data_IF_262480270214
#
_entry.id   IF_262480270214
#
_cell.length_a   1.000
_cell.length_b   1.000
_cell.length_c   1.000
_cell.angle_alpha   90.00
_cell.angle_beta   90.00
_cell.angle_gamma   90.00
#
_symmetry.space_group_name_H-M   'P 1'
#
loop_
_entity.id
_entity.type
_entity.pdbx_description
1 polymer ?
#
# COMPACT_ATOMS: atom_id res chain seq x y z
N UNK A 1 24.12 45.00 -14.85
CA UNK A 1 24.02 43.69 -14.05
C UNK A 1 23.47 43.55 -13.17
N UNK A 2 23.19 42.00 -13.91
CA UNK A 2 21.60 41.05 -13.97
C UNK A 2 22.08 40.27 -12.74
N UNK A 3 21.02 40.95 -12.16
CA UNK A 3 20.84 39.98 -10.11
C UNK A 3 20.82 38.25 -10.73
N UNK A 4 21.35 37.67 -10.38
CA UNK A 4 21.09 35.99 -10.38
C UNK A 4 19.62 35.78 -9.47
N UNK A 5 18.39 35.59 -9.95
CA UNK A 5 17.35 34.96 -9.22
C UNK A 5 17.62 33.34 -8.62
N UNK A 6 18.12 33.29 -7.41
CA UNK A 6 18.73 31.98 -7.08
C UNK A 6 17.24 31.61 -6.27
N UNK A 7 16.63 30.73 -7.45
CA UNK A 7 15.16 30.17 -7.04
C UNK A 7 15.79 28.77 -6.41
N UNK A 8 14.90 29.44 -4.91
CA UNK A 8 14.58 28.61 -3.76
C UNK A 8 14.49 26.70 -3.90
N UNK A 9 14.60 26.21 -4.37
CA UNK A 9 14.21 24.28 -3.97
C UNK A 9 14.18 24.32 -3.11
N UNK A 10 12.93 25.19 -2.16
CA UNK A 10 13.12 24.21 -0.54
C UNK A 10 12.55 22.78 -0.40
N UNK A 11 13.23 22.29 -0.22
CA UNK A 11 12.58 20.87 0.58
C UNK A 11 11.39 19.97 0.18
N UNK A 12 10.64 19.96 -0.94
CA UNK A 12 9.93 18.78 -0.57
C UNK A 12 11.09 17.87 -0.73
N UNK A 13 10.69 17.47 0.60
CA UNK A 13 10.51 15.74 0.78
C UNK A 13 10.05 15.05 -0.13
N UNK A 14 10.69 14.10 -0.32
CA UNK A 14 10.09 13.30 -1.57
C UNK A 14 9.16 12.12 -1.09
N UNK A 15 7.97 12.18 -1.77
CA UNK A 15 6.68 11.50 -1.56
C UNK A 15 7.38 10.16 -1.02
N UNK A 16 6.75 9.87 0.19
CA UNK A 16 7.00 7.95 0.23
C UNK A 16 6.41 7.10 -0.64
N UNK A 17 7.07 6.39 -1.60
CA UNK A 17 6.83 5.49 -2.97
C UNK A 17 6.06 4.38 -1.95
N UNK A 18 5.25 4.36 -2.16
CA UNK A 18 4.30 2.47 -1.76
C UNK A 18 4.07 1.87 -3.12
N UNK A 19 4.18 0.77 -2.77
CA UNK A 19 3.96 -0.48 -3.80
C UNK A 19 2.43 -1.05 -3.11
N UNK A 20 1.40 -1.22 -3.90
CA UNK A 20 0.26 -2.29 -3.13
C UNK A 20 -0.01 -3.61 -4.01
N UNK A 21 0.07 -4.92 -3.17
CA UNK A 21 -0.17 -6.24 -3.80
C UNK A 21 -1.48 -6.32 -3.32
N UNK A 22 -2.09 -6.98 -4.18
CA UNK A 22 -3.53 -8.37 -3.64
C UNK A 22 -1.94 -9.51 -3.59
N UNK A 23 -2.43 -9.89 -2.30
CA UNK A 23 -1.72 -10.95 -2.30
C UNK A 23 -3.49 -12.59 -1.77
N UNK A 24 -3.96 -12.27 -2.83
CA UNK A 24 -4.85 -13.10 -3.34
C UNK A 24 -4.32 -14.82 -2.81
N UNK A 25 -5.60 -15.46 -2.49
CA UNK A 25 -5.65 -16.78 -2.36
C UNK A 25 -5.49 -17.51 -3.48
N UNK A 26 -4.75 -18.49 -3.70
CA UNK A 26 -4.32 -18.88 -5.14
C UNK A 26 -5.73 -20.11 -5.33
N UNK A 27 -6.84 -19.90 -5.01
CA UNK A 27 -8.15 -20.41 -5.85
C UNK A 27 -8.46 -19.41 -6.52
N UNK A 28 -8.22 -18.96 -6.93
CA UNK A 28 -8.88 -18.06 -7.94
C UNK A 28 -10.16 -17.26 -8.32
N UNK A 29 -10.68 -17.66 -7.32
CA UNK A 29 -12.29 -17.16 -7.11
C UNK A 29 -12.31 -16.00 -6.87
N UNK A 30 -11.18 -14.90 -6.52
CA UNK A 30 -11.13 -13.62 -6.49
C UNK A 30 -10.06 -12.68 -6.68
N UNK A 31 -9.35 -13.24 -7.76
CA UNK A 31 -8.45 -12.66 -8.66
C UNK A 31 -8.75 -11.36 -8.72
N UNK A 32 -9.88 -10.90 -10.07
CA UNK A 32 -10.21 -9.75 -10.29
C UNK A 32 -10.25 -8.72 -9.41
N UNK A 33 -11.42 -8.94 -7.88
CA UNK A 33 -11.78 -8.78 -7.10
C UNK A 33 -10.77 -8.01 -6.23
N UNK A 34 -9.93 -8.86 -5.87
CA UNK A 34 -8.19 -8.58 -5.27
C UNK A 34 -7.39 -7.53 -5.93
N UNK A 35 -7.47 -7.68 -7.21
CA UNK A 35 -6.99 -6.46 -8.00
C UNK A 35 -7.40 -5.52 -8.33
N UNK A 36 -8.67 -5.01 -8.27
CA UNK A 36 -9.69 -3.80 -8.34
C UNK A 36 -9.72 -3.26 -6.47
N UNK A 37 -9.66 -4.62 -5.84
CA UNK A 37 -9.27 -3.66 -4.18
C UNK A 37 -7.59 -2.96 -4.15
N UNK A 38 -6.98 -3.57 -4.80
CA UNK A 38 -5.64 -2.81 -4.81
C UNK A 38 -5.19 -1.84 -5.39
N UNK A 39 -6.18 -2.00 -6.46
CA UNK A 39 -6.03 -0.34 -7.35
C UNK A 39 -6.70 0.53 -6.76
N UNK A 40 -7.82 0.38 -6.24
CA UNK A 40 -8.64 1.56 -5.18
C UNK A 40 -7.74 1.56 -3.82
N UNK A 41 -6.87 1.02 -3.21
CA UNK A 41 -6.29 0.62 -2.05
C UNK A 41 -5.22 2.25 -2.64
N UNK A 42 -4.63 1.94 -3.92
CA UNK A 42 -3.60 2.58 -4.39
C UNK A 42 -3.83 3.60 -4.77
N UNK A 43 -4.73 4.07 -5.40
CA UNK A 43 -5.74 5.60 -5.71
C UNK A 43 -5.88 6.32 -4.15
N UNK A 44 -6.73 5.51 -3.10
CA UNK A 44 -6.52 6.15 -1.60
C UNK A 44 -5.50 6.83 -1.55
N UNK A 45 -4.19 6.25 -1.74
CA UNK A 45 -3.02 6.46 -1.35
C UNK A 45 -2.78 7.39 -1.53
N UNK A 46 -2.77 7.42 -3.09
CA UNK A 46 -2.40 8.75 -3.83
C UNK A 46 -2.82 9.73 -3.65
N UNK A 47 -4.11 9.82 -3.15
CA UNK A 47 -5.23 10.93 -2.59
C UNK A 47 -5.07 11.50 -1.59
N UNK A 48 -4.41 10.74 -0.42
CA UNK A 48 -3.47 10.75 0.57
C UNK A 48 -2.05 11.79 0.64
N UNK A 49 -1.36 11.98 -0.56
CA UNK A 49 -0.14 12.45 -0.57
C UNK A 49 0.85 11.41 -0.74
N UNK A 50 1.13 9.96 -0.67
CA UNK A 50 1.79 9.28 -1.31
C UNK A 50 2.08 9.14 -2.73
N UNK A 51 3.39 8.54 -3.18
CA UNK A 51 3.63 7.95 -4.67
C UNK A 51 3.13 6.92 -4.38
N UNK A 52 2.19 6.69 -5.22
CA UNK A 52 1.71 5.29 -4.82
C UNK A 52 1.02 4.52 -6.10
N UNK A 53 1.00 3.03 -6.25
CA UNK A 53 1.21 2.30 -7.25
C UNK A 53 0.79 0.48 -7.17
N UNK A 54 -0.02 0.28 -7.52
CA UNK A 54 -0.02 -1.25 -7.86
C UNK A 54 0.95 -1.61 -8.42
N UNK A 55 1.46 -3.05 -8.10
CA UNK A 55 2.28 -4.08 -8.14
C UNK A 55 1.82 -5.36 -8.48
N UNK A 56 2.37 -6.39 -9.61
CA UNK A 56 1.55 -7.30 -9.85
C UNK A 56 1.95 -8.67 -9.12
N UNK A 57 1.05 -9.38 -8.93
CA UNK A 57 1.01 -10.89 -7.69
C UNK A 57 2.28 -11.33 -7.91
N UNK A 58 2.48 -11.45 -9.58
CA UNK A 58 3.78 -12.12 -9.38
C UNK A 58 5.23 -11.78 -8.97
N UNK A 59 4.96 -10.55 -8.28
CA UNK A 59 6.37 -9.97 -8.12
C UNK A 59 6.59 -10.85 -6.69
N UNK A 60 5.92 -11.16 -6.06
CA UNK A 60 5.51 -12.40 -4.58
C UNK A 60 6.34 -13.08 -4.86
N UNK A 61 7.52 -13.29 -3.81
CA UNK A 61 7.84 -14.68 -3.61
C UNK A 61 7.51 -16.26 -3.33
N UNK A 62 7.81 -16.99 -3.95
CA UNK A 62 7.11 -18.13 -3.28
C UNK A 62 7.05 -18.46 -1.91
N UNK A 63 6.04 -19.06 -1.56
CA UNK A 63 6.05 -19.43 0.26
C UNK A 63 6.32 -17.51 1.31
N UNK A 64 6.35 -16.84 0.32
CA UNK A 64 6.58 -15.25 1.14
C UNK A 64 5.55 -14.46 0.98
N UNK A 65 3.92 -15.09 2.40
CA UNK A 65 2.87 -14.48 2.52
C UNK A 65 2.91 -12.97 2.74
N UNK A 66 3.16 -13.62 4.45
CA UNK A 66 3.98 -11.44 4.90
C UNK A 66 4.74 -11.40 5.76
N UNK A 67 5.62 -10.05 5.88
CA UNK A 67 6.61 -9.88 6.74
C UNK A 67 8.07 -9.74 6.06
N UNK A 68 9.48 -9.88 6.63
CA UNK A 68 10.58 -9.48 6.28
C UNK A 68 10.60 -10.00 4.90
N UNK A 69 10.55 -11.03 4.55
CA UNK A 69 11.02 -11.40 3.47
C UNK A 69 10.51 -11.11 2.09
N UNK A 70 9.14 -10.24 2.33
CA UNK A 70 8.72 -9.32 1.44
C UNK A 70 9.76 -7.91 1.10
N UNK A 71 10.89 -7.72 1.97
CA UNK A 71 11.61 -6.68 2.23
C UNK A 71 12.25 -6.46 0.68
N UNK A 72 12.61 -7.39 -0.14
CA UNK A 72 13.21 -8.08 -1.19
C UNK A 72 12.23 -7.09 -2.43
N UNK A 73 10.88 -7.84 -2.47
CA UNK A 73 10.40 -6.96 -3.28
C UNK A 73 10.33 -5.20 -3.07
N UNK A 74 10.26 -4.72 -1.85
CA UNK A 74 10.24 -3.63 -1.60
C UNK A 74 11.19 -2.62 -2.61
N UNK A 75 12.60 -3.47 -1.82
CA UNK A 75 13.85 -3.00 -2.43
C UNK A 75 14.00 -2.74 -3.96
N UNK A 76 13.56 -4.16 -4.69
CA UNK A 76 13.62 -4.18 -6.01
C UNK A 76 12.89 -3.05 -6.59
N UNK A 77 11.53 -2.29 -5.72
CA UNK A 77 10.86 -1.22 -6.72
C UNK A 77 11.30 0.31 -6.14
N UNK A 78 12.50 0.11 -5.55
CA UNK A 78 12.55 1.17 -4.46
C UNK A 78 11.53 1.71 -3.72
N UNK A 79 10.38 1.28 -3.27
CA UNK A 79 9.73 1.52 -2.17
C UNK A 79 10.03 1.82 -1.03
N UNK A 80 9.22 2.64 -0.39
CA UNK A 80 8.94 2.99 1.22
C UNK A 80 8.63 2.12 2.25
N UNK A 81 7.29 2.01 1.45
CA UNK A 81 6.39 0.91 2.12
C UNK A 81 5.52 -0.23 1.07
N UNK A 82 5.46 -1.50 1.48
CA UNK A 82 4.79 -2.45 0.53
C UNK A 82 3.17 -2.75 1.15
N UNK A 83 2.59 -2.38 0.74
CA UNK A 83 1.25 -2.54 1.03
C UNK A 83 0.57 -3.82 0.36
N UNK A 84 0.59 -4.90 1.56
CA UNK A 84 -0.47 -6.05 1.39
C UNK A 84 -1.84 -5.84 1.63
N UNK A 85 -2.58 -6.54 0.61
CA UNK A 85 -4.13 -6.69 0.77
C UNK A 85 -4.39 -8.05 0.43
N UNK A 86 -4.96 -8.97 1.67
CA UNK A 86 -5.36 -9.96 1.33
C UNK A 86 -7.15 -10.06 1.67
N UNK A 87 -7.97 -10.46 0.95
CA UNK A 87 -9.44 -10.41 0.42
C UNK A 87 -9.55 -12.11 1.16
N UNK A 88 -10.90 -12.59 2.08
CA UNK A 88 -11.33 -13.91 2.26
C UNK A 88 -12.74 -14.09 2.64
N UNK A 89 -13.23 -14.65 2.21
CA UNK A 89 -14.78 -14.73 2.40
C UNK A 89 -14.83 -15.25 3.95
N UNK A 90 -15.83 -14.55 4.25
CA UNK A 90 -16.19 -15.29 6.06
C UNK A 90 -17.81 -14.49 6.11
N UNK A 91 -18.66 -16.17 6.31
CA UNK A 91 -19.86 -16.15 6.32
C UNK A 91 -20.21 -15.01 5.27
N UNK A 92 -20.30 -15.36 3.92
CA UNK A 92 -20.99 -14.42 2.74
C UNK A 92 -20.46 -13.11 2.59
N UNK A 93 -19.31 -13.01 3.37
CA UNK A 93 -19.05 -11.51 3.08
C UNK A 93 -17.60 -11.29 2.86
N UNK A 94 -16.94 -10.38 2.29
CA UNK A 94 -15.96 -10.48 1.49
C UNK A 94 -14.70 -9.62 2.70
N UNK A 95 -13.81 -10.17 3.85
CA UNK A 95 -13.09 -9.69 4.85
C UNK A 95 -12.37 -9.19 3.69
N UNK A 96 -11.76 -7.98 3.80
CA UNK A 96 -9.75 -7.51 3.37
C UNK A 96 -9.07 -6.77 4.48
N UNK A 97 -8.35 -7.63 4.54
CA UNK A 97 -7.00 -7.37 5.34
C UNK A 97 -5.75 -6.76 4.45
N UNK A 98 -5.09 -5.74 5.21
CA UNK A 98 -4.49 -5.06 4.56
C UNK A 98 -3.23 -4.57 5.27
N UNK A 99 -2.02 -4.60 5.12
CA UNK A 99 -0.77 -4.38 5.87
C UNK A 99 0.13 -3.94 5.36
N UNK A 100 0.99 -2.76 6.02
CA UNK A 100 1.65 -1.76 5.76
C UNK A 100 3.22 -2.57 6.12
N UNK A 101 3.90 -2.81 5.43
CA UNK A 101 5.44 -3.29 5.81
C UNK A 101 6.56 -2.01 5.17
N UNK A 102 7.70 -1.80 6.48
CA UNK A 102 8.40 -0.70 6.13
C UNK A 102 9.55 -1.41 4.86
N UNK A 103 9.42 -0.19 3.51
CA UNK A 103 10.67 -1.20 2.73
C UNK A 103 12.15 -1.43 3.14
N UNK A 104 12.70 -1.06 3.77
CA UNK A 104 13.64 -1.28 4.37
C UNK A 104 14.30 -2.66 4.88
N UNK A 105 13.50 -3.07 5.66
CA UNK A 105 13.50 -4.65 6.62
C UNK A 105 12.60 -5.17 6.74
N UNK A 106 11.38 -5.12 6.13
CA UNK A 106 9.90 -5.98 6.07
C UNK A 106 9.27 -5.39 7.51
N UNK A 107 9.44 -4.41 8.43
CA UNK A 107 9.35 -4.20 9.75
C UNK A 107 7.68 -3.91 9.56
N UNK A 108 6.46 -4.74 10.44
CA UNK A 108 5.18 -4.10 10.15
C UNK A 108 5.11 -2.04 11.14
N UNK A 109 4.01 -1.46 9.39
CA UNK A 109 4.07 -0.24 10.29
C UNK A 109 2.60 -0.02 10.44
N UNK A 110 1.48 -0.21 9.82
CA UNK A 110 -0.04 -0.71 10.39
C UNK A 110 -0.49 -1.46 9.42
N UNK A 111 -1.90 -1.90 10.42
CA UNK A 111 -3.02 -2.86 9.69
C UNK A 111 -4.19 -2.41 9.86
N UNK A 112 -4.82 -2.46 8.69
CA UNK A 112 -6.72 -2.39 9.12
C UNK A 112 -7.34 -4.03 8.44
N UNK A 113 -8.77 -3.88 8.73
CA UNK A 113 -9.50 -4.97 8.37
C UNK A 113 -10.92 -3.91 8.38
N UNK A 114 -11.42 -4.62 6.75
CA UNK A 114 -12.80 -3.99 6.68
C UNK A 114 -13.78 -4.99 5.78
N UNK A 115 -14.98 -4.94 5.64
CA UNK A 115 -15.71 -5.67 5.13
C UNK A 115 -15.83 -5.15 3.56
N UNK A 116 -15.55 -5.45 2.71
CA UNK A 116 -16.02 -5.00 1.24
C UNK A 116 -17.42 -5.20 0.74
N UNK A 117 -18.33 -4.63 0.21
CA UNK A 117 -19.20 -5.22 -0.24
C UNK A 117 -18.93 -5.60 -1.58
N UNK A 118 -19.82 -6.19 -2.38
CA UNK A 118 -19.38 -7.53 -3.13
C UNK A 118 -19.35 -6.40 -4.29
N UNK A 119 -19.96 -5.34 -4.12
CA UNK A 119 -20.75 -4.38 -5.42
C UNK A 119 -19.45 -3.03 -5.19
N UNK A 120 -19.11 -2.67 -6.17
CA UNK A 120 -17.84 -1.34 -6.12
C UNK A 120 -19.05 -0.02 -5.81
N UNK A 121 -18.77 0.92 -5.00
CA UNK A 121 -19.18 2.36 -5.10
C UNK A 121 -18.48 3.20 -4.18
N UNK A 122 -17.98 2.63 -3.15
CA UNK A 122 -17.98 3.12 -1.98
C UNK A 122 -16.48 2.68 -1.40
N UNK A 123 -15.86 4.08 -1.44
CA UNK A 123 -14.13 3.81 -0.71
C UNK A 123 -14.47 3.28 0.95
N UNK A 124 -13.94 2.29 1.33
CA UNK A 124 -13.76 1.93 2.68
C UNK A 124 -13.42 2.92 3.58
N UNK A 125 -14.21 3.41 4.93
CA UNK A 125 -13.59 4.38 5.52
C UNK A 125 -12.46 4.06 6.44
N UNK A 126 -11.91 2.78 6.55
CA UNK A 126 -10.70 2.00 6.57
C UNK A 126 -9.87 2.21 6.01
N UNK A 127 -10.00 2.27 4.84
CA UNK A 127 -8.84 2.63 4.06
C UNK A 127 -8.25 4.10 4.33
N UNK A 128 -9.20 4.83 4.62
CA UNK A 128 -8.65 6.30 4.52
C UNK A 128 -8.52 6.38 6.07
N UNK A 129 -8.45 6.16 6.89
CA UNK A 129 -8.11 5.50 8.23
C UNK A 129 -6.51 4.90 8.07
N UNK A 130 -6.85 4.09 7.29
CA UNK A 130 -5.01 3.21 7.17
C UNK A 130 -3.74 4.43 6.82
N UNK A 131 -4.54 4.82 5.46
CA UNK A 131 -3.85 6.08 5.02
C UNK A 131 -2.91 6.93 6.06
N UNK A 132 -4.10 7.47 6.75
CA UNK A 132 -3.71 8.55 8.31
C UNK A 132 -2.68 7.66 9.31
N UNK A 133 -2.86 6.37 9.49
CA UNK A 133 -1.82 6.03 10.44
C UNK A 133 -0.90 5.18 9.81
N UNK A 134 -0.75 5.48 8.54
CA UNK A 134 0.46 5.11 7.41
C UNK A 134 1.52 6.31 7.63
N UNK A 135 0.68 7.32 7.63
CA UNK A 135 1.16 8.66 7.46
C UNK A 135 2.21 8.85 8.59
N UNK A 136 1.47 8.68 10.04
CA UNK A 136 2.13 8.65 10.99
C UNK A 136 2.83 8.43 11.45
N UNK A 137 2.71 6.62 11.06
CA UNK A 137 3.81 5.45 11.28
C UNK A 137 4.98 6.04 10.66
N UNK A 138 5.27 6.31 9.44
CA UNK A 138 6.31 7.12 8.59
C UNK A 138 7.00 8.08 9.44
N UNK A 139 6.22 9.33 9.48
CA UNK A 139 6.17 10.55 10.04
C UNK A 139 7.46 9.86 11.67
N UNK A 140 7.26 8.79 12.08
CA UNK A 140 7.96 8.42 13.31
C UNK A 140 9.61 7.39 12.67
N UNK A 141 9.68 6.89 11.67
CA UNK A 141 10.60 6.78 10.98
C UNK A 141 11.72 7.56 10.11
N UNK A 142 10.79 9.39 10.17
CA UNK A 142 11.63 10.02 9.35
C UNK A 142 11.34 10.32 8.08
N UNK A 143 9.84 9.84 7.88
CA UNK A 143 9.64 9.99 6.40
C UNK A 143 8.41 10.98 6.30
#
# INVERSE_FOLDING_TARGET
>A
MLLIALTVVLGQTPLPVVGVIDASRSDGAYEDESRALAEQAAHVLLGAGFDAKRLDESELPEGCKVGPCLAQVAKSHGLDVLVLLAASDVKDKLLVAVFALWGPNGEPLTAARYESPHTPGKTPKALTTFAKDLAKALKKKGR
#
